data_IF_079418988083
#
_entry.id   IF_079418988083
#
_cell.length_a   1.000
_cell.length_b   1.000
_cell.length_c   1.000
_cell.angle_alpha   90.00
_cell.angle_beta   90.00
_cell.angle_gamma   90.00
#
_symmetry.space_group_name_H-M   'P 1'
#
loop_
_entity.id
_entity.type
_entity.pdbx_description
1 polymer ?
#
# COMPACT_ATOMS: atom_id res chain seq x y z
N UNK A 1 -10.93 -4.26 7.53
CA UNK A 1 -11.89 -2.73 7.85
C UNK A 1 -13.23 -3.01 8.80
N UNK A 2 -13.86 -1.91 8.93
CA UNK A 2 -15.32 -1.32 10.20
C UNK A 2 -16.26 -2.58 9.57
N UNK A 3 -16.73 -3.25 10.37
CA UNK A 3 -17.69 -4.03 10.35
C UNK A 3 -19.41 -3.38 10.00
N UNK A 4 -19.05 -2.22 10.04
CA UNK A 4 -20.26 -1.16 9.67
C UNK A 4 -20.36 -0.63 8.14
N UNK A 5 -19.34 -0.71 7.52
CA UNK A 5 -18.84 -0.87 5.92
C UNK A 5 -20.67 -1.80 5.30
N UNK A 6 -20.36 -2.78 5.69
CA UNK A 6 -21.73 -4.08 5.46
C UNK A 6 -22.76 -3.00 5.61
N UNK A 7 -22.79 -3.29 6.67
CA UNK A 7 -24.32 -2.32 6.57
C UNK A 7 -24.65 -1.05 6.47
N UNK A 8 -23.63 -0.33 5.94
CA UNK A 8 -23.84 1.01 5.29
C UNK A 8 -24.43 0.23 3.39
N UNK A 9 -23.62 -0.52 3.16
CA UNK A 9 -23.89 -0.76 1.73
C UNK A 9 -25.24 -1.45 1.19
N UNK A 10 -25.58 -2.55 2.50
CA UNK A 10 -26.96 -3.18 2.90
C UNK A 10 -27.98 -2.03 2.90
N UNK A 11 -27.97 -1.14 3.59
CA UNK A 11 -28.54 0.23 4.08
C UNK A 11 -29.06 0.95 2.41
N UNK A 12 -27.99 1.27 1.65
CA UNK A 12 -27.91 1.89 0.90
C UNK A 12 -28.68 1.65 -0.84
N UNK A 13 -28.40 -0.27 -0.73
CA UNK A 13 -28.64 -0.60 -2.01
C UNK A 13 -27.92 -0.59 -3.11
N UNK A 14 -26.49 -0.03 -3.14
CA UNK A 14 -25.91 0.66 -3.89
C UNK A 14 -25.16 -0.49 -4.78
N UNK A 15 -24.41 -0.35 -5.65
CA UNK A 15 -23.29 -1.57 -5.97
C UNK A 15 -22.17 -0.58 -5.85
N UNK A 16 -21.14 -1.58 -5.08
CA UNK A 16 -20.09 -1.46 -4.57
C UNK A 16 -18.91 -1.48 -5.75
N UNK A 17 -17.83 -0.51 -5.87
CA UNK A 17 -16.97 -0.23 -6.66
C UNK A 17 -15.51 0.22 -5.89
N UNK A 18 -14.65 -0.84 -6.21
CA UNK A 18 -13.40 -0.54 -5.65
C UNK A 18 -12.41 -0.19 -6.32
N UNK A 19 -11.32 1.11 -6.06
CA UNK A 19 -10.19 1.25 -6.81
C UNK A 19 -9.33 0.99 -6.27
N UNK A 20 -8.37 0.14 -6.75
CA UNK A 20 -6.89 -0.11 -6.26
C UNK A 20 -5.45 0.34 -6.72
N UNK A 21 -4.74 0.62 -6.13
CA UNK A 21 -4.00 1.72 -6.85
C UNK A 21 -2.06 0.76 -6.60
N UNK A 22 -2.03 0.68 -7.45
CA UNK A 22 -0.59 -0.08 -7.09
C UNK A 22 0.58 0.75 -7.55
N UNK A 23 1.94 0.69 -6.91
CA UNK A 23 3.10 1.48 -6.45
C UNK A 23 2.87 3.19 -6.10
N UNK A 24 2.12 3.27 -5.25
CA UNK A 24 1.85 4.57 -4.53
C UNK A 24 3.39 4.53 -3.03
N UNK A 25 3.47 3.13 -2.66
CA UNK A 25 4.57 3.17 -1.80
C UNK A 25 5.69 3.16 -2.93
N UNK A 26 6.26 3.21 -3.95
CA UNK A 26 6.99 3.42 -4.29
C UNK A 26 7.56 4.88 -4.96
N UNK A 27 6.76 5.42 -5.34
CA UNK A 27 6.64 6.86 -5.71
C UNK A 27 6.47 7.40 -4.63
N UNK A 28 5.65 7.45 -3.47
CA UNK A 28 5.35 8.46 -2.18
C UNK A 28 5.68 7.62 -1.24
N UNK A 29 7.29 7.09 -1.03
CA UNK A 29 7.29 6.21 0.38
C UNK A 29 7.22 7.06 1.73
N UNK A 30 6.68 7.13 2.81
CA UNK A 30 6.40 7.42 4.17
C UNK A 30 7.95 8.08 4.70
N UNK A 31 9.21 7.27 3.85
CA UNK A 31 10.16 8.07 4.76
C UNK A 31 10.91 9.05 3.95
N UNK A 32 10.33 9.31 2.64
CA UNK A 32 10.58 10.29 2.03
C UNK A 32 9.57 11.30 1.39
N UNK A 33 8.98 12.43 2.02
CA UNK A 33 8.04 13.39 1.71
C UNK A 33 8.27 13.86 0.19
N UNK A 34 9.66 13.77 -0.86
CA UNK A 34 9.88 13.77 -2.08
C UNK A 34 8.88 12.83 -3.04
N UNK A 35 7.98 13.31 -3.70
CA UNK A 35 7.35 12.19 -4.65
C UNK A 35 8.15 11.81 -5.42
N UNK A 36 8.16 10.43 -6.18
CA UNK A 36 9.09 9.92 -7.40
C UNK A 36 8.21 9.76 -8.50
N UNK A 37 9.17 10.08 -9.62
CA UNK A 37 8.19 9.63 -10.80
C UNK A 37 8.33 8.45 -11.32
N UNK A 38 7.39 7.09 -10.72
CA UNK A 38 7.60 6.08 -11.30
C UNK A 38 6.27 5.12 -12.00
N UNK A 39 6.43 4.43 -12.01
CA UNK A 39 5.27 3.43 -12.97
C UNK A 39 4.16 3.22 -11.86
N UNK A 40 3.10 3.17 -11.86
CA UNK A 40 1.56 3.09 -11.04
C UNK A 40 0.80 2.33 -12.06
N UNK A 41 -0.17 1.99 -11.34
CA UNK A 41 -1.10 1.05 -12.00
C UNK A 41 -2.85 1.82 -10.99
N UNK A 42 -3.65 1.96 -11.83
CA UNK A 42 -5.08 1.62 -10.71
C UNK A 42 -6.17 0.85 -11.51
N UNK A 43 -6.67 0.30 -10.86
CA UNK A 43 -7.39 -0.87 -11.55
C UNK A 43 -8.95 -0.61 -10.29
N UNK A 44 -10.08 -0.39 -11.37
CA UNK A 44 -11.53 -0.24 -10.64
C UNK A 44 -12.16 -1.40 -10.97
N UNK A 45 -12.49 -1.84 -10.47
CA UNK A 45 -13.84 -3.37 -9.98
C UNK A 45 -14.94 -2.97 -9.73
N UNK A 46 -16.18 -3.45 -9.90
CA UNK A 46 -17.29 -3.74 -9.44
C UNK A 46 -16.86 -4.80 -8.88
N UNK A 47 -17.15 -4.95 -7.16
CA UNK A 47 -17.05 -6.24 -6.25
C UNK A 47 -18.35 -6.70 -5.72
N UNK A 48 -19.44 -5.50 -5.91
CA UNK A 48 -21.24 -5.93 -5.54
C UNK A 48 -21.62 -5.00 -6.18
N UNK A 49 -22.73 -6.22 -6.74
CA UNK A 49 -24.03 -5.56 -7.65
C UNK A 49 -24.96 -4.66 -7.01
N UNK A 50 -25.49 -4.27 -6.81
CA UNK A 50 -27.20 -3.72 -6.65
C UNK A 50 -28.22 -4.67 -5.89
N UNK A 51 -28.19 -6.08 -6.35
CA UNK A 51 -29.21 -7.27 -6.13
C UNK A 51 -28.44 -7.47 -5.03
N UNK A 52 -27.11 -7.98 -5.24
CA UNK A 52 -25.80 -8.52 -4.18
C UNK A 52 -26.02 -7.60 -2.60
N UNK A 53 -26.18 -6.40 -3.27
CA UNK A 53 -25.93 -5.54 -1.77
C UNK A 53 -27.54 -5.44 -1.37
N UNK A 54 -28.44 -5.99 -1.74
CA UNK A 54 -30.28 -6.36 -0.92
C UNK A 54 -29.94 -7.39 -0.17
N UNK A 55 -29.72 -8.51 -1.33
CA UNK A 55 -29.52 -10.15 -0.98
C UNK A 55 -28.99 -10.53 0.08
N UNK A 56 -27.82 -10.04 -0.05
CA UNK A 56 -26.10 -10.69 0.67
C UNK A 56 -26.51 -10.15 1.99
N UNK A 57 -26.04 -11.51 3.21
CA UNK A 57 -25.51 -11.38 4.88
C UNK A 57 -24.78 -9.97 4.63
N UNK A 58 -24.68 -9.09 5.70
CA UNK A 58 -23.44 -7.67 6.05
C UNK A 58 -22.08 -8.62 5.88
N UNK A 59 -22.07 -10.08 7.09
CA UNK A 59 -20.99 -10.49 6.87
C UNK A 59 -20.05 -10.97 5.87
N UNK A 60 -21.17 -11.77 4.54
CA UNK A 60 -20.60 -12.02 3.44
C UNK A 60 -20.18 -10.56 2.38
N UNK A 61 -20.96 -9.25 2.75
CA UNK A 61 -20.71 -8.34 2.45
C UNK A 61 -19.19 -7.51 2.75
N UNK A 62 -19.02 -7.68 3.78
CA UNK A 62 -17.54 -7.39 4.10
C UNK A 62 -16.61 -8.04 4.03
N UNK A 63 -16.87 -9.55 4.11
CA UNK A 63 -15.88 -10.56 3.53
C UNK A 63 -15.49 -10.28 1.99
N UNK A 64 -16.46 -9.86 0.98
CA UNK A 64 -15.80 -9.68 -0.14
C UNK A 64 -15.01 -8.41 -0.39
N UNK A 65 -15.66 -7.05 0.85
CA UNK A 65 -14.64 -6.12 0.78
C UNK A 65 -13.48 -6.05 1.38
N UNK A 66 -12.82 -7.02 1.98
CA UNK A 66 -11.97 -7.03 2.91
C UNK A 66 -11.02 -7.75 1.58
N UNK A 67 -11.74 -8.91 1.28
CA UNK A 67 -10.72 -10.11 0.11
C UNK A 67 -10.57 -8.40 -0.74
N UNK A 68 -11.18 -8.22 -1.39
CA UNK A 68 -11.05 -6.73 -2.54
C UNK A 68 -9.86 -5.96 -2.54
N UNK A 69 -9.39 -6.17 -0.74
CA UNK A 69 -8.37 -5.39 -0.50
C UNK A 69 -6.62 -6.03 0.12
N UNK A 70 -7.22 -7.43 -0.24
CA UNK A 70 -5.99 -8.20 -0.07
C UNK A 70 -4.98 -8.36 -1.48
N UNK A 71 -4.14 -7.15 -0.89
CA UNK A 71 -2.94 -6.95 -2.81
C UNK A 71 -1.67 -6.45 -2.02
N UNK A 72 -0.99 -7.09 -2.59
CA UNK A 72 0.58 -7.05 -2.26
C UNK A 72 1.14 -6.13 -2.98
N UNK A 73 1.48 -5.31 -2.83
CA UNK A 73 2.17 -3.80 -3.62
C UNK A 73 4.00 -4.09 -3.97
N UNK A 74 4.43 -4.93 -3.32
CA UNK A 74 5.46 -4.80 -3.20
C UNK A 74 6.14 -6.30 -4.38
N UNK A 75 5.03 -7.57 -4.39
CA UNK A 75 5.13 -8.92 -4.95
C UNK A 75 4.64 -7.65 -6.59
N UNK A 76 3.67 -7.18 -6.51
CA UNK A 76 3.48 -6.70 -7.95
C UNK A 76 4.42 -5.74 -8.29
N UNK A 77 5.38 -5.00 -7.92
CA UNK A 77 6.52 -4.03 -8.49
C UNK A 77 7.12 -5.43 -8.67
N UNK A 78 7.68 -6.80 -8.19
CA UNK A 78 8.07 -7.17 -8.53
C UNK A 78 8.03 -8.27 -9.85
N UNK A 79 6.84 -8.39 -9.80
CA UNK A 79 6.30 -9.02 -10.90
C UNK A 79 6.25 -8.24 -12.34
N UNK A 80 6.03 -6.81 -12.26
CA UNK A 80 6.34 -6.01 -13.38
C UNK A 80 7.86 -5.32 -13.33
N UNK A 81 8.38 -5.72 -12.82
CA UNK A 81 10.19 -5.42 -12.77
C UNK A 81 10.34 -4.17 -12.84
N UNK A 82 9.41 -3.23 -12.14
CA UNK A 82 9.89 -1.93 -11.57
C UNK A 82 10.66 -1.08 -11.33
N UNK A 83 11.34 -0.68 -11.33
CA UNK A 83 12.96 -0.18 -11.11
C UNK A 83 12.66 1.10 -10.46
N UNK A 84 13.32 1.50 -9.02
CA UNK A 84 13.49 3.12 -8.59
C UNK A 84 14.52 3.15 -9.12
N UNK A 85 14.45 4.10 -10.29
CA UNK A 85 15.41 4.23 -10.28
C UNK A 85 15.96 6.24 -10.24
N UNK A 86 15.55 6.60 -9.22
CA UNK A 86 15.35 7.94 -8.77
C UNK A 86 16.96 8.07 -7.54
N UNK A 87 17.52 9.08 -8.20
CA UNK A 87 19.10 8.96 -7.39
C UNK A 87 18.87 9.56 -5.71
N UNK A 88 18.00 9.53 -5.11
CA UNK A 88 18.10 9.76 -3.63
C UNK A 88 16.92 8.87 -3.00
N UNK A 89 17.20 7.75 -3.56
CA UNK A 89 16.05 6.40 -3.73
C UNK A 89 15.94 6.38 -1.98
N UNK A 90 17.21 5.95 -1.16
CA UNK A 90 17.60 5.93 0.16
C UNK A 90 17.03 6.86 1.16
N UNK A 91 17.49 8.73 0.83
CA UNK A 91 16.77 9.24 1.51
C UNK A 91 16.10 9.36 2.63
N UNK A 92 16.49 9.59 3.89
CA UNK A 92 15.01 9.30 4.88
C UNK A 92 14.79 8.01 5.13
N UNK A 93 15.79 7.10 4.49
CA UNK A 93 15.47 5.31 4.76
C UNK A 93 16.37 5.18 6.31
N UNK A 94 17.25 5.48 7.04
CA UNK A 94 17.50 5.61 8.12
C UNK A 94 16.90 5.34 9.53
N UNK A 95 15.67 6.35 9.27
CA UNK A 95 14.17 6.90 10.16
C UNK A 95 13.51 5.44 10.39
N UNK A 96 13.31 4.80 9.50
CA UNK A 96 12.84 3.52 9.70
C UNK A 96 13.64 2.08 10.00
N UNK A 97 14.73 1.90 9.17
CA UNK A 97 15.75 1.16 9.29
C UNK A 97 17.10 1.90 10.41
N UNK A 98 16.53 2.12 11.86
CA UNK A 98 17.12 3.32 12.26
C UNK A 98 18.36 2.25 13.29
N UNK A 99 18.09 0.63 13.24
CA UNK A 99 19.32 0.02 14.25
C UNK A 99 20.00 -1.33 12.90
N UNK A 100 21.28 -0.46 13.26
CA UNK A 100 22.20 -1.15 12.76
C UNK A 100 22.26 -2.65 12.48
N UNK A 101 22.32 -3.86 11.95
CA UNK A 101 21.73 -5.06 11.33
C UNK A 101 23.59 -5.60 12.06
N UNK A 102 24.33 -5.42 12.08
CA UNK A 102 25.85 -5.39 11.87
C UNK A 102 26.12 -5.27 13.67
N UNK A 103 26.05 -3.97 13.98
CA UNK A 103 26.61 -3.55 15.38
C UNK A 103 25.93 -3.54 16.26
N UNK A 104 24.15 -3.34 16.43
CA UNK A 104 23.09 -3.16 16.55
C UNK A 104 22.81 -2.18 17.33
N UNK A 105 23.92 -1.09 17.08
CA UNK A 105 23.34 -0.04 17.69
C UNK A 105 22.18 1.19 16.88
N UNK A 106 21.29 1.69 18.31
CA UNK A 106 20.11 2.25 17.14
C UNK A 106 20.75 3.80 17.38
N UNK A 107 19.79 4.51 16.16
CA UNK A 107 20.03 5.93 15.87
C UNK A 107 21.03 6.29 15.84
N UNK A 108 22.11 5.31 15.20
CA UNK A 108 23.40 5.60 13.92
C UNK A 108 23.29 5.54 12.96
N UNK A 109 21.99 4.59 12.03
CA UNK A 109 22.35 4.83 10.77
C UNK A 109 21.55 6.64 10.22
N UNK A 110 22.65 6.69 9.06
CA UNK A 110 22.43 7.76 8.00
C UNK A 110 22.04 7.19 6.74
N UNK A 111 21.19 8.13 5.85
CA UNK A 111 21.20 7.58 4.31
C UNK A 111 21.09 8.63 3.80
N UNK A 112 21.44 8.55 2.34
CA UNK A 112 21.70 9.38 1.21
C UNK A 112 21.80 9.18 -0.23
N UNK A 113 21.23 9.34 -1.12
CA UNK A 113 21.56 9.09 -2.26
C UNK A 113 20.97 7.40 -2.30
N UNK A 114 21.66 6.71 -2.67
CA UNK A 114 21.19 5.18 -2.74
C UNK A 114 21.85 4.01 -1.88
N UNK A 115 22.31 5.00 -0.62
CA UNK A 115 23.20 4.31 0.06
C UNK A 115 22.36 4.49 1.61
N UNK A 116 22.94 3.57 2.32
CA UNK A 116 22.49 3.53 4.10
C UNK A 116 23.42 3.46 4.70
N UNK A 117 23.89 3.93 5.82
CA UNK A 117 25.49 3.23 6.20
C UNK A 117 25.30 3.50 7.82
N UNK A 118 25.53 2.69 8.52
CA UNK A 118 26.20 3.34 10.18
C UNK A 118 27.54 4.13 10.56
N UNK A 119 27.01 4.74 11.25
CA UNK A 119 28.30 6.26 11.47
C UNK A 119 28.82 5.45 12.73
N UNK A 120 29.05 4.22 12.85
CA UNK A 120 30.29 3.62 14.45
C UNK A 120 31.29 3.34 13.96
#
# INVERSE_FOLDING_TARGET
>A
MPESLGKLVKRLGVPVVTLIAYGHHINAPFWNQKTRMVRTKATMTRIITREEACTLPVEQINRIINQAFEYDDFAWQRENKIPVLYKDRASGLHKVLYQCPDCRTEYRMDSGGTEIWCNQ
#
